data_IF_603768085941
#
_entry.id   IF_603768085941
#
_cell.length_a   1.000
_cell.length_b   1.000
_cell.length_c   1.000
_cell.angle_alpha   90.00
_cell.angle_beta   90.00
_cell.angle_gamma   90.00
#
_symmetry.space_group_name_H-M   'P 1'
#
loop_
_entity.id
_entity.type
_entity.pdbx_description
1 polymer ?
#
# COMPACT_ATOMS: atom_id res chain seq x y z
N UNK A 1 -3.18 12.89 -6.17
CA UNK A 1 -2.02 12.81 -7.20
C UNK A 1 -1.15 12.61 -5.90
N UNK A 2 0.02 12.17 -6.06
CA UNK A 2 1.46 12.20 -4.99
C UNK A 2 2.84 12.34 -6.05
N UNK A 3 3.69 12.64 -4.91
CA UNK A 3 4.86 12.92 -5.71
C UNK A 3 5.41 12.08 -5.33
N UNK A 4 6.47 11.56 -6.66
CA UNK A 4 6.70 10.06 -7.10
C UNK A 4 8.20 10.81 -6.71
N UNK A 5 9.58 9.18 -6.40
CA UNK A 5 10.59 9.20 -5.99
C UNK A 5 11.28 9.83 -7.09
N UNK A 6 12.39 10.64 -6.64
CA UNK A 6 13.67 10.58 -7.81
C UNK A 6 14.31 9.20 -8.63
N UNK A 7 14.15 8.64 -9.17
CA UNK A 7 14.73 7.51 -9.55
C UNK A 7 16.34 7.52 -9.61
N UNK A 8 17.05 8.79 -9.56
CA UNK A 8 18.95 9.09 -9.88
C UNK A 8 19.49 9.22 -8.39
N UNK A 9 18.10 10.00 -7.55
CA UNK A 9 18.67 10.51 -6.11
C UNK A 9 18.06 9.37 -4.99
N UNK A 10 16.84 8.48 -5.03
CA UNK A 10 16.11 7.71 -4.03
C UNK A 10 16.94 6.64 -3.68
N UNK A 11 17.11 5.98 -2.49
CA UNK A 11 17.71 5.16 -2.32
C UNK A 11 16.85 3.99 -2.72
N UNK A 12 17.88 2.78 -3.03
CA UNK A 12 17.49 1.34 -3.51
C UNK A 12 16.08 0.91 -2.87
N UNK A 13 16.56 0.92 -1.41
CA UNK A 13 15.10 0.45 -0.16
C UNK A 13 14.35 0.95 -0.94
N UNK A 14 13.79 2.35 -0.84
CA UNK A 14 13.02 3.38 -1.10
C UNK A 14 12.16 2.64 -2.49
N UNK A 15 13.19 2.51 -3.91
CA UNK A 15 12.64 2.14 -4.84
C UNK A 15 12.16 0.81 -4.63
N UNK A 16 12.96 -0.36 -4.39
CA UNK A 16 12.59 -1.56 -3.23
C UNK A 16 10.85 -1.73 -2.88
N UNK A 17 10.88 -1.11 -1.67
CA UNK A 17 9.71 -0.59 -0.88
C UNK A 17 8.66 -0.26 -1.64
N UNK A 18 8.66 0.25 -2.57
CA UNK A 18 7.59 0.75 -3.67
C UNK A 18 7.35 0.21 -4.37
N UNK A 19 8.05 -1.25 -4.76
CA UNK A 19 7.66 -2.19 -5.58
C UNK A 19 6.92 -3.01 -4.69
N UNK A 20 7.51 -3.41 -3.62
CA UNK A 20 7.00 -4.72 -2.71
C UNK A 20 5.34 -3.74 -2.13
N UNK A 21 5.46 -2.49 -1.75
CA UNK A 21 3.75 -2.22 -1.59
C UNK A 21 2.91 -2.43 -2.45
N UNK A 22 3.17 -1.93 -3.86
CA UNK A 22 2.21 -1.69 -4.63
C UNK A 22 2.14 -3.07 -5.13
N UNK A 23 2.78 -4.06 -5.48
CA UNK A 23 2.62 -5.35 -5.85
C UNK A 23 2.01 -6.10 -4.37
N UNK A 24 1.82 -5.91 -3.64
CA UNK A 24 0.93 -6.32 -2.57
C UNK A 24 -0.49 -5.79 -2.10
N UNK A 25 -0.80 -4.49 -2.79
CA UNK A 25 -1.94 -3.74 -2.70
C UNK A 25 -2.58 -4.23 -3.57
N UNK A 26 -2.21 -4.93 -4.67
CA UNK A 26 -2.74 -4.77 -6.37
C UNK A 26 -3.18 -6.79 -6.08
N UNK A 27 -2.23 -7.36 -5.43
CA UNK A 27 -2.78 -9.09 -4.95
C UNK A 27 -3.63 -8.80 -4.18
N UNK A 28 -3.83 -8.21 -3.17
CA UNK A 28 -4.92 -7.64 -2.38
C UNK A 28 -6.45 -7.44 -2.96
N UNK A 29 -6.36 -6.40 -3.99
CA UNK A 29 -7.50 -5.54 -4.51
C UNK A 29 -7.81 -6.82 -5.39
N UNK A 30 -6.80 -7.44 -6.02
CA UNK A 30 -7.06 -8.33 -6.83
C UNK A 30 -8.04 -10.09 -6.81
N UNK A 31 -7.63 -10.15 -5.47
CA UNK A 31 -7.96 -11.37 -4.35
C UNK A 31 -9.69 -11.00 -4.13
N UNK A 32 -9.86 -9.58 -3.54
CA UNK A 32 -11.16 -9.40 -3.34
C UNK A 32 -12.18 -9.21 -3.87
N UNK A 33 -11.72 -8.44 -5.39
CA UNK A 33 -12.65 -9.29 -6.34
C UNK A 33 -12.71 -9.91 -6.83
N UNK A 34 -11.84 -10.40 -6.93
CA UNK A 34 -12.07 -12.05 -8.23
C UNK A 34 -12.94 -13.14 -7.00
N UNK A 35 -12.94 -12.97 -5.82
CA UNK A 35 -13.29 -13.90 -5.24
C UNK A 35 -14.46 -13.41 -4.25
N UNK A 36 -14.57 -11.86 -4.29
CA UNK A 36 -15.63 -11.88 -3.09
C UNK A 36 -16.87 -12.15 -3.47
N UNK A 37 -17.00 -12.17 -4.47
CA UNK A 37 -18.82 -12.65 -5.23
C UNK A 37 -19.03 -14.29 -4.51
N UNK A 38 -17.99 -14.72 -4.56
CA UNK A 38 -18.22 -16.70 -4.31
C UNK A 38 -18.74 -16.72 -3.01
N UNK A 39 -18.48 -15.80 -1.86
CA UNK A 39 -19.39 -15.74 -0.75
C UNK A 39 -20.63 -16.39 -0.85
N UNK A 40 -21.67 -16.97 0.05
CA UNK A 40 -22.97 -17.01 0.44
C UNK A 40 -23.79 -16.17 0.72
N UNK A 41 -22.88 -15.31 1.75
CA UNK A 41 -23.41 -14.65 2.69
C UNK A 41 -23.19 -13.05 2.37
N UNK A 42 -24.56 -12.30 2.15
CA UNK A 42 -24.64 -10.96 1.23
C UNK A 42 -23.66 -9.48 2.19
N UNK A 43 -24.18 -9.88 3.13
CA UNK A 43 -22.86 -8.64 3.63
C UNK A 43 -21.06 -8.70 3.83
N UNK A 44 -21.09 -10.20 3.72
CA UNK A 44 -19.67 -10.44 3.36
C UNK A 44 -19.12 -10.25 1.78
N UNK A 45 -20.28 -10.64 0.67
CA UNK A 45 -19.86 -10.13 -0.49
C UNK A 45 -20.08 -8.71 -0.55
N UNK A 46 -20.50 -7.35 0.43
CA UNK A 46 -20.56 -5.85 0.22
C UNK A 46 -19.64 -5.73 1.08
N UNK A 47 -19.08 -5.76 1.98
CA UNK A 47 -17.91 -6.41 2.64
C UNK A 47 -16.60 -6.05 2.01
N UNK A 48 -16.04 -7.27 0.72
CA UNK A 48 -15.61 -7.92 -0.08
C UNK A 48 -15.30 -6.34 -1.13
N UNK A 49 -16.63 -6.26 -1.75
CA UNK A 49 -16.69 -5.16 -2.73
C UNK A 49 -16.29 -3.37 -2.34
N UNK A 50 -16.60 -3.14 -0.77
CA UNK A 50 -15.91 -1.93 -0.39
C UNK A 50 -14.69 -2.07 -0.15
N UNK A 51 -14.04 -3.34 0.40
CA UNK A 51 -12.17 -3.56 0.91
C UNK A 51 -12.05 -3.57 -0.72
N UNK A 52 -12.44 -4.35 -1.51
CA UNK A 52 -11.73 -3.64 -3.07
C UNK A 52 -11.98 -2.38 -3.68
N UNK A 53 -12.88 -1.89 -3.35
CA UNK A 53 -12.53 -0.18 -3.88
C UNK A 53 -11.66 0.44 -3.25
N UNK A 54 -11.38 0.01 -1.39
CA UNK A 54 -10.01 0.77 -0.72
C UNK A 54 -9.04 0.41 -1.40
N UNK A 55 -8.54 -1.19 -1.80
CA UNK A 55 -7.65 -1.08 -2.60
C UNK A 55 -7.16 -0.96 -3.64
N UNK A 56 -8.25 -0.37 -4.59
CA UNK A 56 -7.99 0.02 -5.95
C UNK A 56 -7.43 1.66 -5.82
N UNK A 57 -8.17 2.15 -4.72
CA UNK A 57 -7.39 3.32 -4.30
C UNK A 57 -5.97 3.63 -3.97
N UNK A 58 -5.65 2.30 -3.07
CA UNK A 58 -4.04 1.86 -2.91
C UNK A 58 -3.43 1.90 -3.90
N UNK A 59 -3.75 0.79 -4.43
CA UNK A 59 -2.63 0.71 -5.90
C UNK A 59 -2.65 2.03 -6.36
N UNK A 60 -3.78 2.75 -6.94
CA UNK A 60 -3.87 4.36 -7.73
C UNK A 60 -2.77 4.94 -6.87
N UNK A 61 -3.09 5.22 -5.65
CA UNK A 61 -2.01 5.66 -5.27
C UNK A 61 -0.49 5.51 -5.11
N UNK A 62 -0.46 3.99 -4.80
CA UNK A 62 0.95 4.22 -4.88
C UNK A 62 1.66 3.99 -6.36
N UNK A 63 0.95 3.51 -6.59
CA UNK A 63 1.87 3.23 -8.38
C UNK A 63 1.94 4.83 -8.81
N UNK A 64 1.54 6.32 -8.25
CA UNK A 64 1.70 7.22 -8.78
C UNK A 64 3.50 7.87 -7.80
N UNK A 65 3.82 6.76 -7.26
CA UNK A 65 5.21 7.28 -6.46
C UNK A 65 6.38 6.49 -7.52
N UNK A 66 6.14 5.96 -8.42
CA UNK A 66 7.11 5.57 -9.26
C UNK A 66 7.22 6.77 -10.32
N UNK A 67 8.77 6.94 -10.61
CA UNK A 67 9.40 7.73 -11.23
C UNK A 67 9.22 7.63 -12.84
N UNK A 68 8.22 8.64 -13.14
CA UNK A 68 7.58 7.97 -14.68
C UNK A 68 8.50 8.63 -15.81
N UNK A 69 10.17 8.98 -15.23
CA UNK A 69 11.39 8.63 -16.46
C UNK A 69 11.91 7.26 -16.31
N UNK A 70 11.50 6.54 -15.23
CA UNK A 70 11.62 5.39 -15.29
C UNK A 70 11.49 4.50 -16.69
N UNK A 71 12.84 3.72 -17.76
CA UNK A 71 12.17 3.05 -18.90
C UNK A 71 11.71 1.67 -18.48
N UNK A 72 11.06 1.01 -19.43
CA UNK A 72 10.11 -0.50 -18.74
C UNK A 72 11.45 -1.71 -18.68
N UNK A 73 12.53 -1.18 -19.13
CA UNK A 73 13.18 -2.12 -18.27
C UNK A 73 14.08 -2.17 -17.29
N UNK A 74 14.49 -0.66 -16.70
CA UNK A 74 14.52 -0.53 -15.52
C UNK A 74 13.88 -0.95 -14.63
N UNK A 75 12.27 -0.67 -14.21
CA UNK A 75 11.30 -0.90 -13.81
C UNK A 75 11.62 -2.45 -13.88
N UNK A 76 11.76 -3.24 -14.74
CA UNK A 76 11.69 -4.82 -14.68
C UNK A 76 13.02 -5.26 -13.87
N UNK A 77 13.91 -4.55 -13.94
CA UNK A 77 15.27 -5.32 -13.06
C UNK A 77 14.97 -4.64 -12.00
N UNK A 78 14.16 -3.38 -11.67
CA UNK A 78 13.68 -3.35 -10.23
C UNK A 78 12.93 -4.01 -9.28
N UNK A 79 11.98 -4.90 -10.52
CA UNK A 79 11.09 -5.43 -9.54
C UNK A 79 11.91 -7.49 -9.52
N UNK A 80 12.56 -7.90 -10.32
CA UNK A 80 13.47 -8.77 -10.19
C UNK A 80 14.54 -8.83 -9.24
N UNK A 81 15.13 -7.45 -8.97
CA UNK A 81 15.87 -7.75 -7.98
C UNK A 81 14.99 -7.42 -6.67
N UNK A 82 13.85 -7.03 -6.60
CA UNK A 82 13.13 -6.81 -5.53
C UNK A 82 12.96 -8.20 -4.87
N UNK A 83 12.41 -9.75 -5.93
CA UNK A 83 12.02 -10.53 -5.59
C UNK A 83 13.51 -11.33 -5.46
N UNK A 84 14.02 -11.39 -6.29
CA UNK A 84 15.69 -11.56 -5.26
C UNK A 84 15.94 -11.50 -4.23
N UNK A 85 15.83 -9.96 -3.98
CA UNK A 85 16.15 -9.27 -2.21
C UNK A 85 15.20 -10.13 -1.50
N UNK A 86 13.57 -10.19 -1.81
CA UNK A 86 12.88 -10.91 -0.91
C UNK A 86 13.19 -12.67 -0.10
N UNK A 87 13.42 -12.86 -1.45
CA UNK A 87 13.63 -14.57 -0.96
C UNK A 87 14.85 -15.05 -0.83
N UNK A 88 15.91 -13.84 -0.88
CA UNK A 88 17.38 -13.95 0.20
C UNK A 88 16.85 -13.72 1.20
N UNK A 89 16.00 -12.73 1.71
CA UNK A 89 15.51 -12.33 2.85
C UNK A 89 15.09 -13.69 3.69
N UNK A 90 13.86 -13.94 3.25
CA UNK A 90 13.53 -14.95 3.76
C UNK A 90 13.99 -16.56 3.88
N UNK A 91 14.54 -16.70 3.35
CA UNK A 91 15.77 -18.05 3.08
C UNK A 91 16.92 -17.96 4.05
N UNK A 92 17.35 -16.40 5.06
CA UNK A 92 18.08 -15.98 5.88
C UNK A 92 17.42 -16.39 7.28
N UNK A 93 16.13 -16.31 7.50
CA UNK A 93 15.16 -16.97 8.49
C UNK A 93 14.10 -18.00 8.43
N UNK A 94 14.29 -18.35 7.56
CA UNK A 94 13.86 -19.88 7.17
C UNK A 94 14.40 -20.94 7.66
N UNK A 95 13.71 -21.98 8.86
CA UNK A 95 14.07 -22.73 9.71
C UNK A 95 13.53 -24.32 8.72
N UNK A 96 12.85 -24.69 8.39
CA UNK A 96 12.54 -25.55 7.04
C UNK A 96 13.77 -26.21 5.85
N UNK A 97 14.28 -26.63 6.50
CA UNK A 97 15.20 -26.90 5.01
C UNK A 97 14.78 -27.09 3.83
N UNK A 98 13.27 -27.98 4.06
CA UNK A 98 12.91 -27.80 2.77
C UNK A 98 12.54 -26.87 1.67
N UNK A 99 11.54 -25.80 2.65
CA UNK A 99 11.36 -24.70 2.29
C UNK A 99 12.14 -23.75 2.04
N UNK A 100 13.43 -23.51 2.64
CA UNK A 100 14.63 -22.50 2.15
C UNK A 100 15.01 -23.20 1.01
N UNK A 101 15.04 -24.21 0.57
CA UNK A 101 15.04 -24.72 -0.87
C UNK A 101 14.15 -24.28 -2.00
N UNK A 102 13.25 -24.20 -1.72
CA UNK A 102 11.82 -22.91 -2.55
C UNK A 102 12.24 -21.77 -2.75
N UNK A 103 12.47 -21.04 -1.48
CA UNK A 103 12.95 -20.00 -1.26
C UNK A 103 14.36 -19.91 -2.44
N UNK A 104 15.41 -20.49 -1.58
CA UNK A 104 16.53 -20.76 -2.73
C UNK A 104 16.21 -20.37 -4.11
N UNK A 105 15.84 -21.34 -4.77
CA UNK A 105 15.49 -21.89 -6.15
C UNK A 105 14.59 -20.27 -6.65
N UNK A 106 13.51 -19.79 -5.87
CA UNK A 106 13.00 -18.81 -6.56
C UNK A 106 14.16 -17.66 -6.74
N UNK A 107 15.19 -17.35 -5.92
CA UNK A 107 15.71 -16.32 -5.44
C UNK A 107 16.88 -16.30 -6.68
N UNK A 108 17.27 -17.82 -6.73
CA UNK A 108 18.41 -18.06 -8.52
C UNK A 108 17.35 -17.53 -9.61
N UNK A 109 16.62 -18.35 -9.70
CA UNK A 109 15.82 -17.73 -10.92
C UNK A 109 15.47 -16.15 -10.84
N UNK A 110 15.22 -15.58 -9.62
CA UNK A 110 15.24 -13.69 -10.06
C UNK A 110 16.43 -13.54 -10.58
N UNK A 111 17.37 -13.89 -9.98
CA UNK A 111 18.60 -13.26 -10.06
C UNK A 111 18.81 -13.88 -11.62
N UNK A 112 19.18 -14.44 -12.33
CA UNK A 112 19.01 -15.02 -13.41
C UNK A 112 18.34 -13.97 -14.41
N UNK A 113 17.13 -13.62 -14.40
CA UNK A 113 15.87 -12.40 -14.74
C UNK A 113 16.45 -11.26 -14.27
N UNK A 114 16.80 -10.86 -13.40
CA UNK A 114 17.93 -9.46 -12.80
C UNK A 114 19.27 -9.72 -14.17
N UNK A 115 19.99 -10.72 -14.40
CA UNK A 115 21.15 -10.44 -15.23
C UNK A 115 20.70 -10.31 -16.31
N UNK A 116 19.50 -11.24 -17.18
CA UNK A 116 19.29 -10.93 -18.55
C UNK A 116 18.43 -9.49 -18.46
N UNK A 117 17.61 -8.64 -17.95
CA UNK A 117 17.37 -7.03 -17.62
C UNK A 117 18.58 -6.47 -18.06
N UNK A 118 20.08 -6.49 -17.06
CA UNK A 118 20.53 -5.81 -17.12
C UNK A 118 21.78 -5.82 -18.19
N UNK A 119 21.64 -7.28 -19.04
CA UNK A 119 21.68 -7.73 -20.23
C UNK A 119 21.04 -6.82 -21.75
N UNK A 120 19.99 -6.87 -21.58
CA UNK A 120 19.06 -5.95 -22.04
C UNK A 120 19.10 -4.58 -22.26
N UNK A 121 18.91 -3.85 -20.99
CA UNK A 121 19.53 -2.50 -20.94
C UNK A 121 21.00 -2.22 -21.46
N UNK A 122 22.18 -2.96 -21.23
CA UNK A 122 22.85 -2.55 -21.99
C UNK A 122 22.95 -2.84 -23.30
N UNK A 123 22.41 -3.62 -24.02
CA UNK A 123 22.33 -4.21 -25.84
C UNK A 123 21.18 -2.66 -26.00
N UNK A 124 20.37 -2.78 -25.47
CA UNK A 124 19.46 -1.49 -26.77
C UNK A 124 19.03 -0.34 -25.49
N UNK A 125 19.63 0.16 -24.40
CA UNK A 125 19.73 1.22 -23.98
C UNK A 125 21.09 2.00 -23.93
N UNK A 126 22.44 1.30 -23.64
CA UNK A 126 23.52 1.51 -23.83
C UNK A 126 24.07 1.72 -22.60
N UNK A 127 23.25 1.84 -21.60
CA UNK A 127 23.84 1.65 -20.06
C UNK A 127 24.14 0.99 -19.06
N UNK A 128 25.08 0.97 -18.02
CA UNK A 128 25.48 -0.15 -17.03
C UNK A 128 24.11 -0.46 -16.06
N UNK A 129 23.84 -1.34 -15.83
CA UNK A 129 23.10 -1.69 -14.54
C UNK A 129 23.67 -1.34 -13.47
N UNK A 130 24.83 -0.73 -13.12
CA UNK A 130 25.53 -0.12 -11.91
C UNK A 130 25.18 1.31 -11.92
N UNK A 131 25.02 1.70 -12.84
CA UNK A 131 24.77 3.20 -12.72
C UNK A 131 23.12 3.64 -12.26
N UNK A 132 22.49 2.94 -12.80
CA UNK A 132 21.13 2.60 -12.69
C UNK A 132 20.69 2.41 -11.59
N UNK A 133 21.14 1.45 -10.39
CA UNK A 133 20.57 1.00 -9.41
C UNK A 133 21.62 1.53 -8.35
N UNK A 134 22.92 1.95 -8.77
CA UNK A 134 23.59 3.01 -7.97
C UNK A 134 24.11 2.47 -6.08
N UNK A 135 23.62 1.38 -6.31
CA UNK A 135 23.87 0.40 -4.44
C UNK A 135 24.77 -0.88 -4.85
N UNK A 136 25.67 -0.91 -4.10
CA UNK A 136 26.53 -2.66 -4.40
C UNK A 136 25.75 -3.67 -3.54
N UNK A 137 25.09 -2.97 -2.14
CA UNK A 137 24.69 -4.05 -1.38
C UNK A 137 23.38 -3.26 -1.07
N UNK A 138 22.14 -4.16 -0.40
CA UNK A 138 20.92 -4.24 -0.17
C UNK A 138 20.58 -4.63 1.09
N UNK A 139 20.63 -2.92 2.08
CA UNK A 139 20.60 -3.90 3.65
C UNK A 139 19.58 -2.43 4.32
N UNK A 140 19.17 -2.71 5.19
CA UNK A 140 18.91 -4.29 5.77
C UNK A 140 18.20 -5.41 5.14
N UNK A 141 18.21 -6.28 5.65
CA UNK A 141 17.65 -7.73 5.11
C UNK A 141 16.14 -7.85 5.72
N UNK A 142 15.10 -7.69 5.28
CA UNK A 142 13.64 -8.58 5.72
C UNK A 142 13.87 -9.42 7.33
N UNK A 143 13.09 -9.02 8.18
CA UNK A 143 13.37 -9.36 9.16
C UNK A 143 11.55 -10.18 9.71
N UNK A 144 11.65 -10.98 10.27
CA UNK A 144 10.20 -11.34 10.76
C UNK A 144 10.24 -11.19 12.35
N UNK A 145 9.94 -10.13 12.54
CA UNK A 145 9.71 -9.83 13.89
C UNK A 145 8.59 -9.25 14.53
N UNK A 146 8.43 -8.67 15.67
CA UNK A 146 6.81 -8.34 15.99
C UNK A 146 6.82 -7.01 16.15
N UNK A 147 6.37 -6.06 15.06
CA UNK A 147 6.35 -4.82 14.71
C UNK A 147 5.09 -3.85 15.68
N UNK A 148 4.32 -4.60 16.34
CA UNK A 148 3.32 -4.04 16.92
C UNK A 148 3.47 -2.60 17.35
N UNK A 149 4.75 -2.32 18.24
CA UNK A 149 4.99 -1.47 19.19
C UNK A 149 5.08 -0.22 17.98
N UNK A 150 5.96 -0.40 16.92
CA UNK A 150 6.20 0.79 15.65
C UNK A 150 4.89 1.01 15.22
N UNK A 151 3.66 -0.25 14.66
CA UNK A 151 2.75 0.27 13.99
C UNK A 151 1.89 1.23 15.19
N UNK A 152 1.60 0.79 16.35
CA UNK A 152 1.11 1.35 17.57
C UNK A 152 1.39 2.95 17.29
N UNK A 153 2.85 2.96 17.31
CA UNK A 153 3.12 4.01 16.98
C UNK A 153 2.49 5.43 15.96
N UNK A 154 2.58 4.41 15.05
CA UNK A 154 2.71 5.03 13.91
C UNK A 154 1.04 5.85 13.81
N UNK A 155 0.11 4.59 14.23
CA UNK A 155 -1.45 5.01 14.09
C UNK A 155 -1.82 6.06 15.09
N UNK A 156 -0.81 6.09 16.16
CA UNK A 156 -1.08 7.14 17.67
C UNK A 156 -0.53 8.33 16.97
N UNK A 157 0.41 8.77 16.08
CA UNK A 157 1.09 10.00 15.64
C UNK A 157 0.36 10.23 14.66
N UNK A 158 0.19 9.69 13.13
CA UNK A 158 -0.48 9.85 11.99
C UNK A 158 -1.91 9.40 11.43
N UNK A 159 -2.98 9.34 12.55
CA UNK A 159 -4.14 8.65 12.41
C UNK A 159 -5.07 9.72 11.71
N UNK A 160 -4.31 11.07 11.78
CA UNK A 160 -5.30 12.40 11.34
C UNK A 160 -4.95 13.04 10.08
N UNK A 161 -3.79 11.79 10.26
CA UNK A 161 -3.07 12.24 8.44
C UNK A 161 -4.24 12.19 7.42
N UNK A 162 -4.34 13.53 6.07
CA UNK A 162 -5.30 12.83 5.29
C UNK A 162 -4.29 13.40 3.23
N UNK A 163 -5.08 12.53 2.67
CA UNK A 163 -4.17 13.28 1.58
C UNK A 163 -5.19 14.79 1.23
N UNK A 164 -4.01 15.58 0.36
CA UNK A 164 -4.55 16.96 0.48
C UNK A 164 -3.29 17.36 -0.97
N UNK A 165 -4.12 17.61 -2.20
CA UNK A 165 -2.64 18.11 -2.91
C UNK A 165 -1.69 18.01 -3.07
N UNK A 166 -1.22 16.06 -2.85
CA UNK A 166 -0.06 15.64 -3.38
C UNK A 166 0.53 15.31 -1.67
N UNK A 167 0.21 16.00 -0.75
CA UNK A 167 0.75 16.40 0.17
C UNK A 167 -0.19 15.27 1.89
N UNK A 168 0.38 15.06 2.58
CA UNK A 168 -0.35 14.70 3.51
C UNK A 168 -0.43 15.95 4.49
N UNK A 169 -1.80 15.88 5.44
CA UNK A 169 -2.22 16.92 5.95
C UNK A 169 -2.89 16.74 7.07
N UNK A 170 -3.04 17.18 8.29
CA UNK A 170 -3.61 17.29 9.37
C UNK A 170 -5.35 17.27 9.30
N UNK A 171 -6.23 16.34 9.40
CA UNK A 171 -7.46 16.81 9.44
C UNK A 171 -8.01 18.38 9.37
N UNK A 172 -7.84 18.66 10.97
CA UNK A 172 -7.93 20.02 11.06
C UNK A 172 -7.69 21.22 10.53
N UNK A 173 -6.50 20.57 9.53
CA UNK A 173 -5.49 21.75 8.84
C UNK A 173 -6.94 21.89 7.20
N UNK A 174 -7.13 20.49 6.70
CA UNK A 174 -8.17 20.44 5.65
C UNK A 174 -8.83 21.74 5.36
N UNK A 175 -9.19 22.40 4.48
CA UNK A 175 -9.95 23.02 4.08
C UNK A 175 -12.02 22.41 4.43
N UNK A 176 -12.64 23.12 4.61
CA UNK A 176 -14.23 22.97 4.80
C UNK A 176 -15.01 21.91 3.54
N UNK A 177 -14.56 22.49 2.37
CA UNK A 177 -14.70 22.10 1.21
C UNK A 177 -13.79 20.85 0.43
N UNK A 178 -13.13 20.38 1.10
CA UNK A 178 -12.05 19.06 0.82
C UNK A 178 -13.37 17.97 0.22
N UNK A 179 -13.05 17.62 -0.92
CA UNK A 179 -13.49 17.09 -1.87
C UNK A 179 -13.68 15.60 -1.68
N UNK A 180 -13.35 15.08 -0.50
CA UNK A 180 -13.39 13.59 -0.13
C UNK A 180 -14.36 13.20 1.06
N UNK A 181 -15.16 14.58 1.39
CA UNK A 181 -15.84 15.03 2.44
C UNK A 181 -17.42 14.58 1.16
N UNK A 182 -17.75 15.43 0.65
CA UNK A 182 -18.86 15.30 -0.20
C UNK A 182 -19.01 13.69 -1.05
N UNK A 183 -17.48 13.22 -1.12
CA UNK A 183 -17.47 11.54 -2.29
C UNK A 183 -18.03 10.43 -0.83
N UNK A 184 -17.32 10.35 0.08
CA UNK A 184 -17.83 9.92 1.44
C UNK A 184 -19.34 10.11 1.51
N UNK A 185 -20.19 11.07 1.78
CA UNK A 185 -20.94 11.08 2.06
C UNK A 185 -22.10 10.70 1.27
N UNK A 186 -21.59 10.85 -0.07
CA UNK A 186 -22.46 10.24 -1.50
C UNK A 186 -22.07 8.37 -1.60
N UNK A 187 -20.87 7.67 -1.00
CA UNK A 187 -20.92 6.31 -1.49
C UNK A 187 -21.18 5.85 -0.08
N UNK A 188 -21.38 6.64 1.41
CA UNK A 188 -21.84 5.71 1.97
C UNK A 188 -23.18 6.52 2.76
N UNK A 189 -23.93 6.74 1.73
CA UNK A 189 -25.33 7.39 2.05
C UNK A 189 -26.17 6.14 2.29
N UNK A 190 -25.58 5.25 2.34
CA UNK A 190 -26.52 3.64 3.05
C UNK A 190 -25.86 3.33 3.75
N UNK A 191 -25.03 4.04 4.46
CA UNK A 191 -23.95 2.75 5.22
C UNK A 191 -23.09 2.54 4.38
N UNK A 192 -22.28 2.09 5.33
CA UNK A 192 -20.48 1.19 5.03
C UNK A 192 -21.18 -0.38 5.85
N UNK A 193 -20.67 -1.65 4.94
CA UNK A 193 -20.72 -2.54 5.38
C UNK A 193 -19.71 -2.78 6.30
N UNK A 194 -18.74 -2.49 5.94
CA UNK A 194 -17.27 -2.58 6.95
C UNK A 194 -18.20 -1.82 8.76
N UNK A 195 -18.70 -0.85 8.72
CA UNK A 195 -19.07 -0.59 10.26
C UNK A 195 -20.46 -1.31 10.19
N UNK A 196 -21.13 -1.63 9.56
CA UNK A 196 -22.67 -2.75 9.95
C UNK A 196 -21.56 -4.20 10.69
N UNK A 197 -20.88 -4.82 9.94
CA UNK A 197 -20.13 -5.83 10.96
C UNK A 197 -19.23 -5.17 12.07
N UNK A 198 -18.44 -3.99 12.15
CA UNK A 198 -17.98 -3.92 13.21
C UNK A 198 -18.71 -3.91 14.49
N UNK A 199 -20.25 -2.92 13.95
CA UNK A 199 -21.61 -3.10 14.78
C UNK A 199 -22.01 -3.89 15.89
N UNK A 200 -21.64 -5.19 14.79
CA UNK A 200 -22.41 -6.57 15.43
C UNK A 200 -20.87 -7.09 15.51
N UNK A 201 -19.83 -6.99 15.40
CA UNK A 201 -18.43 -7.75 16.06
C UNK A 201 -18.54 -7.95 17.78
N UNK A 202 -17.99 -9.08 18.04
CA UNK A 202 -17.65 -9.21 19.25
C UNK A 202 -17.12 -8.06 20.08
N UNK A 203 -16.89 -8.35 21.70
CA UNK A 203 -16.31 -7.57 22.72
C UNK A 203 -14.70 -6.97 22.07
N UNK A 204 -13.95 -7.59 21.32
CA UNK A 204 -12.03 -7.69 21.30
C UNK A 204 -12.28 -6.30 19.92
N UNK A 205 -12.90 -6.57 19.18
CA UNK A 205 -12.60 -6.24 17.97
C UNK A 205 -13.56 -4.93 17.85
N UNK A 206 -14.49 -4.46 18.82
CA UNK A 206 -15.08 -3.60 18.92
C UNK A 206 -14.31 -2.76 20.59
N UNK A 207 -13.09 -3.49 21.19
CA UNK A 207 -12.39 -2.70 21.51
C UNK A 207 -11.58 -1.33 20.75
N UNK A 208 -10.99 -2.33 20.19
CA UNK A 208 -9.94 -1.59 19.09
C UNK A 208 -10.51 -0.26 18.88
N UNK A 209 -11.73 -0.35 18.49
CA UNK A 209 -12.35 0.88 17.81
C UNK A 209 -13.04 1.82 18.73
N UNK A 210 -13.20 1.32 19.65
CA UNK A 210 -13.22 2.33 20.90
C UNK A 210 -12.06 2.87 21.44
N UNK A 211 -10.67 2.88 20.35
CA UNK A 211 -9.84 3.74 21.25
C UNK A 211 -9.49 5.02 21.13
N UNK A 212 -9.43 5.91 22.01
CA UNK A 212 -10.22 7.05 22.43
C UNK A 212 -9.61 7.94 20.99
N UNK A 213 -8.36 7.97 20.77
CA UNK A 213 -7.80 8.84 19.20
C UNK A 213 -8.47 8.46 17.75
N UNK A 214 -9.05 6.84 17.92
CA UNK A 214 -9.69 6.42 16.83
C UNK A 214 -11.25 7.44 16.83
N UNK A 215 -11.89 7.48 17.97
CA UNK A 215 -13.24 7.85 18.21
C UNK A 215 -13.07 9.29 17.88
N UNK A 216 -12.21 9.90 18.56
CA UNK A 216 -12.05 11.41 18.40
C UNK A 216 -11.73 11.92 16.67
N UNK A 217 -11.17 10.76 15.88
CA UNK A 217 -10.89 11.25 14.14
C UNK A 217 -12.05 10.91 13.61
N UNK A 218 -12.94 9.81 14.00
CA UNK A 218 -13.97 9.57 13.47
C UNK A 218 -15.34 10.81 13.44
N UNK A 219 -15.21 10.93 14.78
CA UNK A 219 -15.96 12.30 15.30
C UNK A 219 -15.57 13.48 14.86
N UNK A 220 -14.50 14.13 14.41
CA UNK A 220 -14.08 15.13 13.52
C UNK A 220 -14.65 14.87 11.92
N UNK A 221 -14.15 13.89 11.61
CA UNK A 221 -14.68 13.22 10.28
C UNK A 221 -16.39 13.63 10.24
N UNK A 222 -17.12 13.12 10.69
CA UNK A 222 -18.20 13.14 10.48
C UNK A 222 -18.71 14.73 10.96
N UNK A 223 -18.31 14.90 11.62
CA UNK A 223 -19.08 16.72 12.05
C UNK A 223 -18.50 17.51 10.65
N UNK A 224 -17.38 17.31 9.92
CA UNK A 224 -16.51 18.20 8.60
C UNK A 224 -17.56 17.47 7.93
N UNK A 225 -17.62 16.34 7.69
CA UNK A 225 -18.70 15.60 6.33
C UNK A 225 -19.98 16.56 6.02
N UNK A 226 -20.98 16.84 7.76
CA UNK A 226 -22.22 17.39 7.97
C UNK A 226 -21.71 18.74 7.44
N UNK A 227 -21.22 19.39 8.16
CA UNK A 227 -20.61 20.94 7.93
C UNK A 227 -20.71 21.40 5.78
N UNK A 228 -19.49 20.32 5.81
CA UNK A 228 -19.53 20.26 3.96
C UNK A 228 -20.50 20.20 2.84
N UNK A 229 -21.21 19.21 3.44
CA UNK A 229 -23.05 19.07 2.75
C UNK A 229 -23.18 20.38 3.13
N UNK A 230 -23.38 21.06 4.46
CA UNK A 230 -24.80 21.90 4.42
C UNK A 230 -24.15 23.11 3.67
N UNK A 231 -22.87 23.42 3.38
CA UNK A 231 -22.27 24.52 2.54
C UNK A 231 -22.32 24.25 1.15
N UNK A 232 -22.51 23.00 0.71
CA UNK A 232 -23.12 22.90 -1.00
C UNK A 232 -24.31 23.62 -0.92
N UNK A 233 -24.40 24.17 -2.62
CA UNK A 233 -25.67 24.32 -2.65
C UNK A 233 -26.61 23.12 -3.47
N UNK A 234 -27.78 23.06 -3.43
CA UNK A 234 -28.26 21.98 -3.76
C UNK A 234 -28.24 22.12 -5.16
N UNK A 235 -27.93 21.28 -5.85
CA UNK A 235 -27.94 21.37 -7.21
C UNK A 235 -28.88 20.63 -7.89
#
# INVERSE_FOLDING_TARGET
MRKHYDKDTADIKTKMNYVTIVAGEQQTMLYYRAHGFMYPDDIVRQLYAEIAEIEEQHVSQYELLGDPRETMLEKLALVQLNEAYLYYSYAQHESDPRIKGIWETHMKMEIAHFNECARLIRKFEGRDIHDILKADVVEPLIVFESNKDYVDRVLDAQLDLMPNNREYVRLRDLPDDWASFGYQAKVNAKGAPSEEIVSKAGRELAQRDQAEKIKKVKQEMARRMEKGMAAVPAR
#
